data_IF_824932805634
#
_entry.id   IF_824932805634
#
_cell.length_a   1.000
_cell.length_b   1.000
_cell.length_c   1.000
_cell.angle_alpha   90.00
_cell.angle_beta   90.00
_cell.angle_gamma   90.00
#
_symmetry.space_group_name_H-M   'P 1'
#
loop_
_entity.id
_entity.type
_entity.pdbx_description
1 polymer ?
#
# COMPACT_ATOMS: atom_id res chain seq x y z
N UNK A 1 -71.90 19.88 48.94
CA UNK A 1 -73.36 20.75 48.17
C UNK A 1 -72.17 21.49 47.64
N UNK A 2 -71.24 22.14 46.00
CA UNK A 2 -70.86 23.04 46.01
C UNK A 2 -69.82 22.21 45.11
N UNK A 3 -69.85 21.64 43.85
CA UNK A 3 -69.14 22.52 42.64
C UNK A 3 -68.43 23.36 42.21
N UNK A 4 -67.20 23.28 41.78
CA UNK A 4 -66.89 23.79 40.82
C UNK A 4 -65.97 22.94 39.88
N UNK A 5 -66.51 22.49 38.46
CA UNK A 5 -65.78 23.32 37.62
C UNK A 5 -65.20 22.66 36.70
N UNK A 6 -65.01 21.90 35.91
CA UNK A 6 -63.92 21.12 34.73
C UNK A 6 -62.91 22.56 34.21
N UNK A 7 -61.93 22.90 33.54
CA UNK A 7 -61.44 23.06 32.54
C UNK A 7 -60.57 21.96 31.65
N UNK A 8 -60.83 21.42 30.68
CA UNK A 8 -60.29 20.69 30.05
C UNK A 8 -59.58 21.78 29.13
N UNK A 9 -58.26 21.47 28.63
CA UNK A 9 -57.73 22.05 27.82
C UNK A 9 -57.21 21.14 26.54
N UNK A 10 -57.66 20.80 25.80
CA UNK A 10 -56.83 20.12 24.74
C UNK A 10 -56.11 21.15 24.03
N UNK A 11 -54.80 20.71 24.11
CA UNK A 11 -53.31 21.08 23.09
C UNK A 11 -53.53 19.66 22.10
N UNK A 12 -53.93 20.38 20.68
CA UNK A 12 -53.59 19.46 19.64
C UNK A 12 -52.05 19.93 19.53
N UNK A 13 -51.13 19.05 20.26
CA UNK A 13 -49.87 19.44 19.91
C UNK A 13 -49.19 18.25 18.28
N UNK A 14 -49.04 19.01 17.06
CA UNK A 14 -48.58 18.67 15.91
C UNK A 14 -47.53 17.84 16.33
N UNK A 15 -47.28 16.69 15.38
CA UNK A 15 -45.57 15.88 15.78
C UNK A 15 -44.88 17.09 14.72
N UNK A 16 -43.56 17.82 15.32
CA UNK A 16 -42.23 18.57 14.77
C UNK A 16 -42.09 17.46 13.89
N UNK A 17 -41.99 17.60 12.95
CA UNK A 17 -41.48 16.53 11.72
C UNK A 17 -40.02 17.12 11.96
N UNK A 18 -39.81 16.09 12.29
CA UNK A 18 -38.26 16.57 12.69
C UNK A 18 -37.39 16.31 11.05
N UNK A 19 -36.62 17.38 10.11
CA UNK A 19 -36.28 17.03 9.27
C UNK A 19 -34.73 16.49 9.26
N UNK A 20 -34.95 14.88 8.32
CA UNK A 20 -33.82 14.48 8.58
C UNK A 20 -32.52 15.36 7.95
N UNK A 21 -31.56 15.38 8.52
CA UNK A 21 -29.99 16.45 8.46
C UNK A 21 -29.85 15.44 7.01
N UNK A 22 -29.71 16.35 5.87
CA UNK A 22 -29.41 15.27 4.68
C UNK A 22 -27.89 14.92 5.55
N UNK A 23 -27.74 13.22 5.20
CA UNK A 23 -26.66 12.40 5.57
C UNK A 23 -26.07 12.36 4.84
N UNK A 24 -25.00 13.46 4.41
CA UNK A 24 -23.89 13.43 3.56
C UNK A 24 -23.58 12.12 2.95
N UNK A 25 -24.23 11.72 1.54
CA UNK A 25 -23.72 10.31 0.98
C UNK A 25 -22.67 10.81 0.52
N UNK A 26 -21.53 10.16 1.23
CA UNK A 26 -20.09 9.70 0.99
C UNK A 26 -20.21 8.47 -0.37
N UNK A 27 -19.10 8.68 -0.79
CA UNK A 27 -18.88 8.22 -2.47
C UNK A 27 -18.35 7.17 -1.84
N UNK A 28 -18.05 5.66 -2.87
CA UNK A 28 -17.62 4.56 -2.42
C UNK A 28 -16.25 4.93 -2.73
N UNK A 29 -15.39 3.95 -3.22
CA UNK A 29 -14.10 3.98 -3.54
C UNK A 29 -14.04 4.20 -5.13
N UNK A 30 -13.04 4.27 -5.85
CA UNK A 30 -13.27 5.15 -7.20
C UNK A 30 -12.47 3.63 -8.36
N UNK A 31 -12.52 3.54 -9.52
CA UNK A 31 -11.80 2.52 -10.07
C UNK A 31 -10.35 2.89 -9.67
N UNK A 32 -9.33 2.06 -9.68
CA UNK A 32 -8.20 1.85 -9.46
C UNK A 32 -7.53 3.08 -10.70
N UNK A 33 -8.02 3.12 -11.89
CA UNK A 33 -7.27 4.39 -12.96
C UNK A 33 -7.48 5.99 -12.34
N UNK A 34 -8.39 6.03 -11.32
CA UNK A 34 -8.60 7.22 -9.92
C UNK A 34 -7.77 7.31 -8.76
N UNK A 35 -7.10 5.69 -8.43
CA UNK A 35 -6.31 5.50 -7.47
C UNK A 35 -4.50 6.13 -7.55
N UNK A 36 -4.08 7.36 -7.14
CA UNK A 36 -3.00 7.50 -7.12
C UNK A 36 -2.58 7.53 -5.33
N UNK A 37 -0.43 7.64 -5.66
CA UNK A 37 0.16 8.03 -4.07
C UNK A 37 0.72 9.22 -4.42
N UNK A 38 0.49 9.85 -3.20
CA UNK A 38 0.76 11.12 -2.50
C UNK A 38 2.28 10.86 -1.92
N UNK A 39 2.90 11.62 -1.83
CA UNK A 39 3.87 11.37 -0.96
C UNK A 39 4.23 12.72 -0.10
N UNK A 40 4.53 13.23 1.53
CA UNK A 40 4.55 14.30 1.74
C UNK A 40 6.05 14.52 1.95
N UNK A 41 7.01 15.29 1.07
CA UNK A 41 8.43 15.64 0.96
C UNK A 41 8.64 16.66 2.32
N UNK A 42 9.46 15.97 2.68
CA UNK A 42 10.36 16.45 4.43
C UNK A 42 11.92 17.31 3.52
N UNK A 43 12.24 17.87 3.92
CA UNK A 43 13.76 18.41 3.51
C UNK A 43 14.75 17.47 4.48
N UNK A 44 15.85 16.98 3.43
CA UNK A 44 16.95 16.18 4.06
C UNK A 44 17.55 16.85 4.60
N UNK A 45 17.93 16.48 6.21
CA UNK A 45 19.14 17.04 6.67
C UNK A 45 20.13 16.93 5.80
N UNK A 46 21.14 18.53 5.57
CA UNK A 46 22.23 18.57 4.89
C UNK A 46 22.35 17.87 2.96
N UNK A 47 21.22 18.46 2.73
CA UNK A 47 20.75 18.53 0.97
C UNK A 47 21.20 19.72 0.75
N UNK A 48 22.26 19.88 -0.16
CA UNK A 48 22.69 21.45 -1.27
C UNK A 48 21.78 21.51 -2.22
N UNK A 49 20.58 22.26 -1.99
CA UNK A 49 19.34 22.53 -2.69
C UNK A 49 18.04 23.21 -2.22
N UNK A 50 17.48 23.90 -3.53
CA UNK A 50 16.09 24.23 -2.87
C UNK A 50 15.12 23.11 -2.07
N UNK A 51 14.84 23.82 -0.99
CA UNK A 51 14.17 22.78 -0.13
C UNK A 51 12.87 22.60 -0.19
N UNK A 52 12.33 21.52 -0.83
CA UNK A 52 10.62 21.37 -0.79
C UNK A 52 10.21 20.55 -0.06
N UNK A 53 9.07 21.72 0.44
CA UNK A 53 8.00 20.48 1.81
C UNK A 53 6.88 20.50 1.31
N UNK A 54 6.30 19.57 1.66
CA UNK A 54 4.77 19.67 0.86
C UNK A 54 4.73 18.10 0.37
N UNK A 55 2.73 17.85 0.36
CA UNK A 55 2.26 16.76 -0.61
C UNK A 55 2.95 17.21 -2.29
N UNK A 56 3.42 15.76 -2.79
CA UNK A 56 3.76 15.82 -4.27
C UNK A 56 2.62 14.48 -4.40
N UNK A 57 2.40 14.79 -5.56
CA UNK A 57 1.57 13.49 -6.64
C UNK A 57 2.00 13.25 -7.98
N UNK A 58 2.85 12.26 -8.23
CA UNK A 58 3.71 11.65 -9.32
C UNK A 58 2.52 11.34 -10.25
N UNK A 59 2.89 11.13 -10.97
CA UNK A 59 1.61 11.73 -12.44
C UNK A 59 2.43 10.87 -13.80
N UNK A 60 3.88 10.95 -14.18
CA UNK A 60 4.38 10.17 -15.08
C UNK A 60 6.00 10.01 -14.76
N UNK A 61 6.78 9.69 -15.19
CA UNK A 61 8.06 9.23 -15.54
C UNK A 61 8.63 9.13 -16.63
N UNK A 62 9.85 9.23 -16.82
CA UNK A 62 11.32 8.79 -17.59
C UNK A 62 12.01 8.42 -17.33
N UNK A 63 12.78 7.07 -17.63
CA UNK A 63 13.52 6.63 -17.21
C UNK A 63 14.77 7.09 -18.77
N UNK A 64 15.89 7.54 -18.09
CA UNK A 64 16.95 8.22 -17.75
C UNK A 64 17.93 7.21 -17.96
N UNK A 65 19.09 7.23 -19.17
CA UNK A 65 20.66 6.68 -18.84
C UNK A 65 21.36 7.24 -17.49
N UNK A 66 21.24 8.45 -17.73
CA UNK A 66 22.41 9.33 -16.56
C UNK A 66 21.05 10.95 -16.46
N UNK A 67 21.95 11.20 -14.82
CA UNK A 67 20.84 12.15 -14.08
C UNK A 67 22.11 13.65 -14.38
N UNK A 68 22.79 13.64 -15.02
CA UNK A 68 23.97 14.52 -15.12
C UNK A 68 23.40 15.97 -15.65
N UNK A 69 23.27 16.90 -14.54
CA UNK A 69 22.79 18.34 -14.84
C UNK A 69 21.27 18.44 -14.69
N UNK A 70 20.21 17.32 -14.20
CA UNK A 70 19.25 17.12 -13.78
C UNK A 70 19.04 17.27 -12.47
N UNK A 71 18.43 18.59 -12.18
CA UNK A 71 18.30 19.00 -10.86
C UNK A 71 17.10 17.75 -9.94
N UNK A 72 17.89 17.61 -8.48
CA UNK A 72 17.37 16.84 -7.87
C UNK A 72 15.79 16.91 -7.83
N UNK A 73 15.12 18.41 -7.87
CA UNK A 73 13.88 18.71 -7.92
C UNK A 73 14.02 20.18 -8.95
N UNK A 74 12.90 20.31 -9.53
CA UNK A 74 12.39 21.40 -10.13
C UNK A 74 11.38 22.01 -10.53
N UNK A 75 10.71 22.77 -10.29
CA UNK A 75 9.55 23.26 -10.59
C UNK A 75 9.00 23.42 -12.29
N UNK A 76 7.77 23.20 -12.84
CA UNK A 76 7.92 22.79 -14.33
C UNK A 76 6.45 24.18 -14.65
N UNK A 77 6.40 24.84 -15.48
CA UNK A 77 5.37 25.51 -16.24
C UNK A 77 4.56 24.46 -16.68
N UNK A 78 3.41 24.54 -17.25
CA UNK A 78 2.16 23.61 -17.43
C UNK A 78 2.79 23.07 -19.24
N UNK A 79 3.68 24.41 -19.56
CA UNK A 79 3.88 24.28 -21.44
C UNK A 79 5.18 22.86 -21.31
N UNK A 80 6.12 23.21 -20.27
CA UNK A 80 7.61 22.18 -20.32
C UNK A 80 7.01 20.68 -19.61
N UNK A 81 5.61 20.93 -18.75
CA UNK A 81 5.09 19.48 -18.10
C UNK A 81 4.65 18.72 -19.26
N UNK A 82 3.73 19.64 -20.35
CA UNK A 82 2.88 19.22 -21.29
C UNK A 82 3.96 18.45 -22.22
N UNK A 83 5.13 19.25 -22.55
CA UNK A 83 6.26 18.88 -23.34
C UNK A 83 7.31 17.46 -22.94
N UNK A 84 7.00 17.50 -21.63
CA UNK A 84 7.75 16.66 -21.30
C UNK A 84 6.80 14.93 -21.32
N UNK A 85 5.54 15.43 -21.65
CA UNK A 85 4.30 14.15 -22.12
C UNK A 85 3.47 13.92 -20.10
N UNK A 86 3.86 14.71 -19.68
CA UNK A 86 3.20 14.73 -18.44
C UNK A 86 1.14 14.97 -18.45
N UNK A 87 0.52 14.02 -18.02
CA UNK A 87 -1.12 14.08 -18.66
C UNK A 87 -1.34 15.31 -17.33
N UNK A 88 -2.66 15.68 -17.73
CA UNK A 88 -2.76 16.94 -16.83
C UNK A 88 -3.57 16.39 -15.91
N UNK A 89 -3.25 16.90 -14.40
CA UNK A 89 -3.91 16.55 -13.54
C UNK A 89 -5.55 16.32 -13.11
N UNK A 90 -5.78 15.28 -12.01
CA UNK A 90 -7.30 15.15 -11.70
C UNK A 90 -7.61 16.63 -10.90
N UNK A 91 -9.17 16.78 -11.64
CA UNK A 91 -9.53 18.09 -10.65
C UNK A 91 -10.32 17.82 -9.15
N UNK A 92 -10.44 16.78 -9.13
CA UNK A 92 -10.78 16.64 -7.50
C UNK A 92 -10.22 15.93 -6.94
N UNK A 93 -8.78 16.32 -6.31
CA UNK A 93 -8.27 15.10 -5.66
C UNK A 93 -8.34 14.87 -4.13
N UNK A 94 -8.56 14.28 -3.33
CA UNK A 94 -8.54 13.75 -2.33
C UNK A 94 -7.71 12.51 -1.71
N UNK A 95 -7.19 12.98 -0.41
CA UNK A 95 -5.87 12.16 0.43
C UNK A 95 -6.89 11.69 1.61
N UNK A 96 -6.51 10.52 1.40
CA UNK A 96 -6.72 9.42 2.74
C UNK A 96 -5.67 9.66 3.53
N UNK A 97 -6.25 10.74 4.69
CA UNK A 97 -5.12 10.44 5.75
C UNK A 97 -6.32 9.93 7.03
N UNK A 98 -4.90 9.65 7.88
CA UNK A 98 -5.51 9.06 9.32
C UNK A 98 -6.72 9.46 9.58
N UNK A 99 -6.68 10.80 9.73
CA UNK A 99 -8.14 11.50 10.26
C UNK A 99 -9.04 11.88 10.00
N UNK A 100 -9.19 10.85 8.05
CA UNK A 100 -10.39 11.33 7.32
C UNK A 100 -9.81 11.83 5.95
N UNK A 101 -10.35 11.82 5.06
CA UNK A 101 -10.43 12.05 3.70
C UNK A 101 -9.90 13.48 3.29
N UNK A 102 -9.32 14.10 2.91
CA UNK A 102 -8.90 16.16 2.81
C UNK A 102 -8.79 16.37 1.46
N UNK A 103 -9.54 17.12 1.25
CA UNK A 103 -9.34 17.77 -0.35
C UNK A 103 -8.22 18.55 -0.24
N UNK A 104 -7.44 18.24 -1.46
CA UNK A 104 -6.10 18.48 -1.87
C UNK A 104 -6.76 19.48 -3.23
N UNK A 105 -5.78 20.80 -3.22
CA UNK A 105 -5.86 21.87 -4.08
C UNK A 105 -4.64 21.48 -4.59
N UNK A 106 -4.58 21.44 -6.40
CA UNK A 106 -3.45 21.18 -7.38
C UNK A 106 -2.39 22.16 -7.62
N UNK A 107 -1.34 22.54 -7.03
CA UNK A 107 -0.76 23.32 -6.88
C UNK A 107 0.35 23.22 -8.58
N UNK A 108 1.44 23.77 -8.98
CA UNK A 108 2.78 23.82 -9.75
C UNK A 108 3.15 22.11 -9.92
N UNK A 109 3.57 22.65 -11.21
CA UNK A 109 4.11 21.04 -11.80
C UNK A 109 5.35 20.96 -11.11
N UNK A 110 6.13 19.88 -11.03
CA UNK A 110 7.63 19.38 -10.67
C UNK A 110 8.12 18.42 -12.05
N UNK A 111 9.53 18.56 -11.67
CA UNK A 111 10.15 17.19 -11.98
C UNK A 111 11.03 16.98 -11.02
N UNK A 112 11.49 16.16 -10.65
CA UNK A 112 12.08 14.84 -9.69
C UNK A 112 13.32 14.04 -9.97
N UNK A 113 14.43 13.93 -9.84
CA UNK A 113 15.37 12.85 -10.62
C UNK A 113 15.45 11.68 -9.33
N UNK A 114 15.42 10.69 -10.12
CA UNK A 114 15.46 9.30 -8.78
C UNK A 114 16.70 8.59 -9.48
N UNK A 115 17.55 8.22 -8.60
CA UNK A 115 18.39 7.57 -8.85
C UNK A 115 18.84 6.07 -9.18
N UNK A 116 17.76 5.70 -7.98
CA UNK A 116 17.37 4.19 -7.72
C UNK A 116 16.21 3.61 -7.97
N UNK A 117 15.69 2.53 -7.73
CA UNK A 117 16.50 1.16 -8.49
C UNK A 117 17.00 1.87 -9.74
N UNK A 118 15.87 2.41 -10.32
CA UNK A 118 16.87 2.69 -11.83
C UNK A 118 16.40 3.78 -12.15
N UNK A 119 17.67 4.98 -12.98
CA UNK A 119 17.64 6.69 -12.93
C UNK A 119 16.18 6.58 -13.82
N UNK A 120 15.02 7.50 -13.53
CA UNK A 120 14.51 8.17 -13.88
C UNK A 120 13.98 9.36 -13.57
N UNK A 121 13.26 10.07 -13.86
CA UNK A 121 12.67 11.29 -14.10
C UNK A 121 11.15 11.40 -13.42
N UNK A 122 10.82 11.43 -12.37
CA UNK A 122 9.39 12.02 -11.80
C UNK A 122 9.08 12.98 -12.16
N UNK A 123 7.96 12.99 -12.66
CA UNK A 123 6.73 14.41 -12.76
C UNK A 123 6.00 14.27 -12.07
N UNK A 124 5.54 15.37 -11.94
CA UNK A 124 3.99 15.58 -11.06
C UNK A 124 3.65 16.78 -10.95
N UNK A 125 2.92 17.30 -9.72
CA UNK A 125 2.26 18.15 -9.36
C UNK A 125 2.24 18.43 -7.66
N UNK A 126 2.72 19.64 -7.20
CA UNK A 126 2.34 19.65 -5.74
C UNK A 126 1.19 19.67 -5.37
N UNK A 127 1.20 19.79 -3.89
CA UNK A 127 -0.46 19.36 -3.43
C UNK A 127 -0.53 20.31 -2.01
N UNK A 128 -1.62 20.66 -2.24
CA UNK A 128 -1.50 21.98 -0.81
C UNK A 128 -3.03 21.97 -0.55
N UNK A 129 -3.77 22.43 0.75
CA UNK A 129 -4.67 22.34 1.47
C UNK A 129 -5.12 21.06 2.29
N UNK A 130 -4.07 20.16 2.50
CA UNK A 130 -3.82 18.90 3.29
C UNK A 130 -2.77 19.40 4.33
N UNK A 131 -2.17 18.93 5.55
CA UNK A 131 -1.96 19.35 6.77
C UNK A 131 -0.68 17.83 6.33
N UNK A 132 0.18 18.87 6.97
CA UNK A 132 1.62 17.55 6.82
C UNK A 132 0.89 16.56 7.98
N UNK A 133 1.47 14.93 7.69
CA UNK A 133 1.54 13.44 8.44
C UNK A 133 2.07 14.06 9.59
N UNK A 134 1.87 13.69 11.01
CA UNK A 134 2.31 13.73 12.57
C UNK A 134 3.83 13.17 12.04
N UNK A 135 3.94 11.83 11.59
CA UNK A 135 4.99 11.22 11.74
C UNK A 135 5.39 10.90 9.80
N UNK A 136 7.04 10.86 10.31
CA UNK A 136 7.53 10.31 8.91
C UNK A 136 7.17 9.09 8.08
N UNK A 137 7.01 7.97 9.29
CA UNK A 137 6.16 6.82 8.56
C UNK A 137 4.89 7.35 8.22
N UNK A 138 4.33 8.20 7.99
CA UNK A 138 3.08 8.40 7.35
C UNK A 138 2.95 9.67 6.15
N UNK A 139 4.29 9.57 5.62
CA UNK A 139 4.76 10.41 4.08
C UNK A 139 4.09 9.67 3.24
N UNK A 140 3.62 9.17 3.02
CA UNK A 140 2.93 8.31 1.82
C UNK A 140 1.23 8.84 2.40
N UNK A 141 0.16 9.00 1.30
CA UNK A 141 -1.27 9.01 1.51
C UNK A 141 -2.02 8.54 -0.44
N UNK A 142 -2.67 7.65 -0.16
CA UNK A 142 -3.66 7.11 -1.20
C UNK A 142 -4.44 8.56 -1.65
N UNK A 143 -4.41 9.10 -2.46
CA UNK A 143 -4.67 10.00 -3.31
C UNK A 143 -5.82 9.44 -4.49
N UNK A 144 -7.08 10.26 -4.55
CA UNK A 144 -8.02 9.35 -4.61
C UNK A 144 -8.71 10.19 -5.24
N UNK A 145 -9.38 10.26 -6.72
CA UNK A 145 -10.09 11.11 -7.65
C UNK A 145 -11.57 10.65 -7.47
N UNK A 146 -11.79 11.74 -7.03
CA UNK A 146 -13.74 11.93 -6.90
C UNK A 146 -14.25 12.98 -6.61
N UNK A 147 -15.63 13.65 -6.88
CA UNK A 147 -15.89 14.77 -7.25
C UNK A 147 -16.28 15.05 -6.25
N UNK A 148 -17.00 13.97 -5.10
CA UNK A 148 -17.43 14.07 -3.75
C UNK A 148 -16.63 13.32 -2.43
N UNK A 149 -16.46 13.72 -1.33
CA UNK A 149 -15.58 13.09 -0.54
C UNK A 149 -15.75 11.79 -0.38
N UNK A 150 -14.73 11.26 -0.24
CA UNK A 150 -14.95 9.28 -0.35
C UNK A 150 -14.89 8.93 0.89
N UNK A 151 -15.92 9.14 2.01
CA UNK A 151 -16.08 9.03 2.85
C UNK A 151 -16.28 7.43 3.33
N UNK A 152 -16.96 6.93 2.22
CA UNK A 152 -17.11 5.52 2.03
C UNK A 152 -16.07 5.12 1.90
N UNK A 153 -15.40 5.02 1.39
CA UNK A 153 -14.00 4.18 0.86
C UNK A 153 -12.91 4.55 2.04
N UNK A 154 -12.36 2.96 2.26
CA UNK A 154 -11.38 2.61 3.47
C UNK A 154 -10.34 1.73 2.82
N UNK A 155 -9.01 2.11 3.15
CA UNK A 155 -8.08 1.45 2.95
C UNK A 155 -7.50 0.45 3.84
N UNK A 156 -8.10 -1.12 3.34
CA UNK A 156 -7.61 -1.98 4.59
C UNK A 156 -6.67 -2.93 4.34
N UNK A 157 -5.75 -2.64 5.38
CA UNK A 157 -3.97 -2.98 5.30
C UNK A 157 -4.25 -4.83 5.22
N UNK A 158 -3.57 -5.13 5.35
CA UNK A 158 -3.08 -7.09 5.09
C UNK A 158 -2.56 -6.70 6.86
N UNK A 159 -3.07 -8.15 7.53
CA UNK A 159 -2.75 -8.48 8.27
C UNK A 159 -2.39 -9.46 8.69
N UNK A 160 -1.33 -9.88 9.41
CA UNK A 160 -0.67 -11.58 9.61
C UNK A 160 -1.70 -12.24 9.90
N UNK A 161 -1.59 -13.61 9.40
CA UNK A 161 -2.57 -14.74 9.29
C UNK A 161 -1.96 -15.99 9.97
N UNK A 162 -1.11 -16.18 9.51
CA UNK A 162 0.25 -17.66 10.24
C UNK A 162 1.69 -16.91 9.49
N UNK A 163 2.44 -17.68 10.18
CA UNK A 163 4.02 -17.86 10.05
C UNK A 163 4.36 -19.15 10.90
N UNK A 164 5.52 -19.11 10.29
CA UNK A 164 6.73 -20.48 10.60
C UNK A 164 7.87 -19.85 10.17
N UNK A 165 8.42 -19.02 11.50
CA UNK A 165 9.65 -18.19 11.21
C UNK A 165 10.78 -18.61 12.51
N UNK A 166 11.97 -18.78 12.62
CA UNK A 166 13.02 -19.24 13.04
C UNK A 166 13.20 -17.64 14.35
N UNK A 167 13.66 -18.24 15.50
CA UNK A 167 14.15 -17.08 16.37
C UNK A 167 15.02 -16.67 16.39
N UNK A 168 15.66 -15.51 16.36
CA UNK A 168 17.10 -15.13 16.93
C UNK A 168 16.89 -14.92 18.32
N UNK A 169 18.11 -15.55 18.94
CA UNK A 169 18.18 -14.95 20.26
C UNK A 169 19.36 -13.54 20.65
N UNK A 170 19.25 -13.27 21.81
CA UNK A 170 19.80 -12.03 22.11
C UNK A 170 21.01 -11.77 21.96
N UNK A 171 21.82 -12.89 21.06
CA UNK A 171 23.02 -12.62 20.86
C UNK A 171 22.97 -12.43 19.29
N UNK A 172 22.07 -12.40 18.62
CA UNK A 172 21.79 -12.63 16.72
C UNK A 172 21.66 -13.59 16.44
N UNK A 173 22.08 -14.93 17.53
CA UNK A 173 21.95 -16.50 16.49
C UNK A 173 20.64 -16.38 16.49
N UNK A 174 20.54 -17.35 15.10
CA UNK A 174 19.13 -17.59 14.74
C UNK A 174 18.90 -19.08 15.22
N UNK A 175 18.02 -19.38 15.58
CA UNK A 175 17.37 -21.17 15.73
C UNK A 175 16.14 -21.35 14.61
N UNK A 176 15.80 -22.52 13.99
CA UNK A 176 15.06 -23.21 13.51
C UNK A 176 13.79 -23.14 14.21
N UNK A 177 12.50 -22.77 13.24
CA UNK A 177 11.50 -22.62 13.99
C UNK A 177 11.30 -24.40 14.87
N UNK A 178 11.26 -24.70 15.67
CA UNK A 178 10.58 -25.79 17.09
C UNK A 178 8.84 -26.41 16.70
N UNK A 179 8.02 -25.11 16.52
CA UNK A 179 6.92 -25.35 16.48
C UNK A 179 6.24 -25.96 14.99
N UNK A 180 5.81 -27.34 14.23
CA UNK A 180 4.97 -27.49 13.60
C UNK A 180 3.62 -25.98 13.30
N UNK A 181 3.77 -25.61 12.22
CA UNK A 181 2.18 -24.27 11.86
C UNK A 181 2.35 -24.94 10.48
N UNK A 182 0.93 -25.50 10.50
CA UNK A 182 0.46 -26.03 8.59
C UNK A 182 0.39 -24.35 8.22
N UNK A 183 1.23 -24.22 6.68
CA UNK A 183 0.70 -23.40 6.12
C UNK A 183 -1.21 -23.16 5.97
N UNK A 184 -1.66 -22.05 5.58
CA UNK A 184 -3.40 -21.78 5.24
C UNK A 184 -3.42 -22.30 3.82
N UNK A 185 -4.43 -23.54 3.86
CA UNK A 185 -4.14 -23.90 2.45
C UNK A 185 -4.42 -23.38 1.47
N UNK A 186 -5.32 -22.18 1.22
CA UNK A 186 -5.37 -20.79 0.22
C UNK A 186 -3.56 -20.53 -0.47
N UNK A 187 -2.83 -20.77 0.42
CA UNK A 187 -1.98 -20.22 0.27
C UNK A 187 -0.44 -21.74 -0.20
N UNK A 188 -0.79 -22.32 0.58
CA UNK A 188 0.09 -23.97 0.07
C UNK A 188 -0.50 -24.66 -1.18
N UNK A 189 -1.62 -24.30 -1.10
CA UNK A 189 -2.10 -24.44 -3.09
C UNK A 189 -1.13 -23.72 -3.99
N UNK A 190 -0.61 -22.65 -4.03
CA UNK A 190 -0.17 -21.86 -5.12
C UNK A 190 1.28 -21.45 -4.34
N UNK A 191 1.68 -22.41 -3.26
CA UNK A 191 3.50 -22.63 -3.18
C UNK A 191 3.71 -23.81 -4.18
N UNK A 192 5.11 -23.72 -4.68
CA UNK A 192 5.75 -24.59 -5.48
C UNK A 192 6.25 -25.43 -4.37
N UNK A 193 6.26 -26.82 -5.13
CA UNK A 193 6.56 -27.88 -4.25
C UNK A 193 7.98 -28.30 -4.63
N UNK A 194 8.45 -28.31 -3.46
CA UNK A 194 10.13 -28.68 -3.27
C UNK A 194 10.39 -29.26 -2.37
N UNK A 195 11.60 -30.25 -2.60
CA UNK A 195 11.89 -31.44 -1.75
C UNK A 195 12.70 -30.92 -0.90
N UNK A 196 12.04 -29.83 0.28
CA UNK A 196 12.89 -29.70 1.48
C UNK A 196 12.55 -30.48 2.60
N UNK A 197 13.84 -30.99 3.25
CA UNK A 197 13.30 -32.26 3.89
C UNK A 197 15.02 -32.12 5.16
N UNK A 198 13.78 -31.79 6.13
CA UNK A 198 14.92 -31.99 7.57
C UNK A 198 16.08 -33.11 7.20
N UNK A 199 17.37 -32.83 8.21
CA UNK A 199 17.43 -31.71 8.28
C UNK A 199 18.30 -30.75 7.63
N UNK A 200 18.42 -31.67 6.20
CA UNK A 200 19.37 -30.55 5.46
C UNK A 200 18.47 -29.39 4.52
N UNK A 201 17.47 -29.26 5.03
CA UNK A 201 16.59 -28.29 3.90
C UNK A 201 15.66 -27.55 5.41
N UNK A 202 15.29 -26.14 5.33
CA UNK A 202 14.69 -25.50 6.44
C UNK A 202 13.16 -24.87 5.65
N UNK A 203 12.37 -24.86 5.50
CA UNK A 203 11.19 -24.26 5.27
C UNK A 203 10.25 -22.91 6.02
N UNK A 204 10.88 -22.04 5.82
CA UNK A 204 9.97 -20.50 6.30
C UNK A 204 9.44 -20.01 5.40
N UNK A 205 8.23 -19.53 6.24
CA UNK A 205 6.90 -18.69 5.15
C UNK A 205 6.50 -17.62 6.38
N UNK A 206 5.80 -17.16 6.02
CA UNK A 206 4.92 -16.14 6.12
C UNK A 206 3.67 -15.63 5.50
N UNK A 207 2.30 -15.86 5.62
CA UNK A 207 1.29 -15.21 5.33
C UNK A 207 0.42 -14.03 5.92
N UNK A 208 0.22 -13.00 5.14
CA UNK A 208 -0.24 -12.00 5.55
C UNK A 208 -1.53 -12.24 4.72
N UNK A 209 -2.72 -11.56 4.85
CA UNK A 209 -4.30 -10.99 4.36
C UNK A 209 -4.94 -9.88 5.07
N UNK A 210 -5.67 -9.63 3.50
CA UNK A 210 -6.89 -8.25 3.97
C UNK A 210 -7.74 -9.36 3.92
N UNK A 211 -8.60 -8.50 4.48
CA UNK A 211 -10.13 -9.19 4.89
C UNK A 211 -11.28 -7.72 4.31
N UNK A 212 -11.71 -7.68 3.83
CA UNK A 212 -13.47 -6.80 3.62
C UNK A 212 -14.77 -7.39 4.01
N UNK A 213 -14.94 -6.89 4.92
CA UNK A 213 -16.36 -7.40 5.72
C UNK A 213 -16.38 -9.47 6.02
N UNK A 214 -15.04 -9.25 6.20
CA UNK A 214 -14.74 -10.50 7.20
C UNK A 214 -14.96 -11.84 6.13
N UNK A 215 -14.78 -11.66 5.01
CA UNK A 215 -14.03 -12.25 3.86
C UNK A 215 -12.85 -12.20 3.85
N UNK A 216 -11.83 -13.16 3.14
CA UNK A 216 -10.39 -12.49 2.57
C UNK A 216 -10.69 -12.43 1.24
N UNK A 217 -10.10 -11.60 0.96
CA UNK A 217 -9.85 -11.12 -0.96
C UNK A 217 -8.86 -10.90 -1.01
N UNK A 218 -7.74 -10.75 -0.27
CA UNK A 218 -6.40 -10.65 -0.71
C UNK A 218 -5.20 -11.37 0.30
N UNK A 219 -4.14 -12.21 -0.56
CA UNK A 219 -3.03 -12.35 0.33
C UNK A 219 -1.80 -11.96 0.24
N UNK A 220 -0.85 -11.46 0.96
CA UNK A 220 0.84 -11.61 0.50
C UNK A 220 1.26 -12.95 1.46
N UNK A 221 2.46 -13.32 0.46
CA UNK A 221 2.95 -14.46 1.19
C UNK A 221 4.57 -14.72 0.54
N UNK A 222 5.34 -15.35 1.68
CA UNK A 222 6.54 -15.77 0.80
C UNK A 222 6.91 -16.79 1.84
N UNK A 223 7.65 -17.77 0.42
CA UNK A 223 8.32 -19.09 1.50
C UNK A 223 9.67 -19.19 0.96
N UNK A 224 10.79 -19.17 2.32
CA UNK A 224 12.31 -19.17 1.88
C UNK A 224 12.44 -20.83 2.27
N UNK A 225 13.45 -21.57 1.07
CA UNK A 225 13.75 -22.77 1.26
C UNK A 225 14.89 -22.44 1.34
N UNK A 226 15.93 -22.81 2.72
CA UNK A 226 17.08 -22.68 2.85
C UNK A 226 17.96 -23.80 3.15
N UNK A 227 19.17 -24.01 2.32
CA UNK A 227 19.79 -25.69 2.07
C UNK A 227 20.83 -25.28 3.15
N UNK A 228 20.40 -26.39 3.93
CA UNK A 228 21.53 -26.62 5.62
C UNK A 228 22.54 -27.57 4.86
N UNK A 229 23.94 -26.72 4.57
CA UNK A 229 25.32 -27.57 4.46
C UNK A 229 25.37 -28.56 5.77
N UNK A 230 26.24 -29.94 5.41
CA UNK A 230 26.60 -30.38 6.70
C UNK A 230 27.08 -29.66 7.42
N UNK A 231 27.50 -30.50 8.59
CA UNK A 231 28.15 -29.53 9.70
C UNK A 231 27.32 -27.77 9.88
N UNK A 232 26.98 -27.44 9.38
CA UNK A 232 26.70 -26.12 9.54
C UNK A 232 26.37 -25.78 10.79
N UNK A 233 27.33 -24.00 11.21
CA UNK A 233 26.95 -23.80 12.27
C UNK A 233 26.01 -22.53 12.28
N UNK A 234 25.60 -21.75 13.44
CA UNK A 234 24.99 -20.67 13.31
C UNK A 234 25.06 -19.64 12.92
N UNK A 235 26.82 -19.64 12.58
CA UNK A 235 27.73 -18.54 12.26
C UNK A 235 28.03 -18.80 10.87
N UNK A 236 27.50 -19.99 10.45
CA UNK A 236 27.71 -20.02 8.46
C UNK A 236 26.60 -19.52 7.51
N UNK A 237 24.89 -19.56 8.45
CA UNK A 237 23.64 -19.05 8.62
C UNK A 237 23.92 -18.32 7.30
N UNK A 238 24.70 -17.00 7.06
CA UNK A 238 24.71 -16.31 6.18
C UNK A 238 25.02 -16.32 4.93
N UNK A 239 25.43 -17.96 4.72
CA UNK A 239 26.02 -18.62 3.61
C UNK A 239 25.33 -19.35 3.09
N UNK A 240 24.06 -19.69 3.69
CA UNK A 240 23.46 -20.96 3.24
C UNK A 240 22.83 -20.62 2.12
N UNK A 241 22.38 -21.42 1.02
CA UNK A 241 21.49 -20.87 0.26
C UNK A 241 19.91 -21.03 0.31
N UNK A 242 19.60 -19.84 0.09
CA UNK A 242 17.99 -19.51 0.07
C UNK A 242 17.62 -19.72 -1.41
N UNK A 243 16.14 -20.56 -1.38
CA UNK A 243 15.46 -20.10 -2.79
C UNK A 243 14.12 -19.67 -2.43
N UNK A 244 13.56 -18.27 -2.78
CA UNK A 244 12.49 -17.79 -1.98
C UNK A 244 11.37 -17.93 -3.50
N UNK A 245 10.23 -17.99 -2.91
CA UNK A 245 8.89 -17.43 -3.62
C UNK A 245 8.09 -16.87 -2.88
N UNK A 246 7.53 -15.51 -3.43
CA UNK A 246 6.97 -14.61 -2.92
C UNK A 246 5.90 -14.44 -3.92
N UNK A 247 5.04 -12.89 -3.50
CA UNK A 247 4.21 -12.27 -4.30
C UNK A 247 3.03 -12.06 -3.15
N UNK A 248 1.64 -11.52 -4.32
CA UNK A 248 0.55 -11.56 -3.75
C UNK A 248 -0.54 -12.32 -4.50
N UNK A 249 -1.59 -11.79 -4.01
CA UNK A 249 -2.51 -13.27 -4.75
C UNK A 249 -4.16 -12.83 -4.45
N UNK A 250 -4.66 -13.05 -5.42
CA UNK A 250 -6.46 -12.59 -5.56
C UNK A 250 -6.54 -13.74 -4.99
N UNK A 251 -8.44 -13.60 -4.39
CA UNK A 251 -9.25 -14.75 -4.41
C UNK A 251 -10.13 -14.87 -5.93
N UNK A 252 -9.89 -15.97 -6.51
CA UNK A 252 -10.48 -16.30 -8.23
C UNK A 252 -11.82 -16.69 -8.06
N UNK A 253 -12.47 -16.64 -8.71
CA UNK A 253 -13.90 -17.19 -8.68
C UNK A 253 -14.50 -18.39 -8.58
N UNK A 254 -13.83 -19.19 -8.09
CA UNK A 254 -13.52 -20.44 -7.57
C UNK A 254 -13.48 -20.62 -6.28
N UNK A 255 -12.88 -18.97 -5.40
CA UNK A 255 -12.16 -19.18 -4.19
C UNK A 255 -10.41 -19.73 -4.29
N UNK A 256 -10.15 -20.44 -5.27
CA UNK A 256 -8.86 -20.51 -4.97
C UNK A 256 -7.90 -19.06 -5.47
N UNK A 257 -6.83 -19.05 -4.50
CA UNK A 257 -5.61 -18.32 -4.81
C UNK A 257 -4.85 -17.77 -5.98
N UNK A 258 -5.37 -16.85 -6.72
CA UNK A 258 -4.86 -16.83 -7.98
C UNK A 258 -3.63 -15.88 -7.77
N UNK A 259 -2.28 -15.90 -8.16
CA UNK A 259 -1.54 -14.83 -8.33
C UNK A 259 -1.40 -13.63 -9.04
N UNK A 260 -1.17 -12.52 -8.53
CA UNK A 260 -1.46 -11.40 -9.56
C UNK A 260 0.04 -11.47 -9.74
N UNK A 261 0.32 -10.94 -11.46
CA UNK A 261 1.47 -10.82 -11.96
C UNK A 261 1.14 -9.34 -13.29
N UNK A 262 0.26 -9.02 -13.37
CA UNK A 262 -0.18 -8.19 -14.28
C UNK A 262 0.65 -7.05 -13.87
N UNK A 263 1.36 -6.41 -14.67
CA UNK A 263 1.77 -4.88 -14.31
C UNK A 263 3.22 -4.98 -13.61
N UNK A 264 3.37 -6.30 -13.35
CA UNK A 264 4.59 -6.37 -12.51
C UNK A 264 5.82 -7.08 -13.26
N UNK A 265 7.18 -5.95 -13.39
CA UNK A 265 8.05 -6.41 -14.08
C UNK A 265 9.21 -7.06 -13.22
N UNK A 266 9.00 -6.78 -11.83
CA UNK A 266 10.19 -7.20 -10.68
C UNK A 266 8.43 -7.22 -9.58
N UNK A 267 9.49 -8.10 -7.92
CA UNK A 267 7.95 -7.98 -7.29
C UNK A 267 7.72 -7.52 -6.41
N UNK A 268 6.30 -7.15 -6.54
CA UNK A 268 5.62 -5.54 -5.91
C UNK A 268 5.15 -6.27 -4.74
N UNK A 269 4.91 -5.69 -3.20
CA UNK A 269 4.20 -6.22 -2.07
C UNK A 269 2.58 -5.37 -1.90
N UNK A 270 1.88 -6.92 -1.50
CA UNK A 270 0.27 -6.16 -1.21
C UNK A 270 0.64 -4.92 0.03
N UNK A 271 0.15 -3.72 -1.03
CA UNK A 271 -0.09 -2.48 0.40
C UNK A 271 -1.14 -2.40 1.25
N UNK A 272 -2.27 -2.90 0.50
CA UNK A 272 -3.90 -3.05 1.07
C UNK A 272 -5.07 -3.34 0.11
N UNK A 273 -6.17 -3.02 0.57
CA UNK A 273 -7.33 -3.06 -0.51
C UNK A 273 -8.05 -1.26 0.02
N UNK A 274 -8.88 -1.08 -0.96
CA UNK A 274 -9.36 0.23 -0.97
C UNK A 274 -11.33 -0.83 -1.43
N UNK A 275 -11.83 -0.59 -0.29
CA UNK A 275 -13.20 -0.99 -0.05
C UNK A 275 -14.12 -0.05 0.27
N UNK A 276 -15.34 -0.51 0.07
CA UNK A 276 -15.81 0.48 0.70
C UNK A 276 -17.38 -0.51 0.63
N UNK A 277 -18.49 -0.05 1.57
CA UNK A 277 -20.14 -0.57 1.65
C UNK A 277 -20.65 -2.07 0.50
N UNK A 278 -19.97 -1.84 -0.70
CA UNK A 278 -20.26 -2.59 -1.51
C UNK A 278 -19.24 -3.63 -1.68
N UNK A 279 -17.79 -3.87 -0.97
CA UNK A 279 -17.12 -4.76 -1.13
C UNK A 279 -15.65 -4.03 -1.81
N UNK A 280 -14.70 -4.97 -2.11
CA UNK A 280 -13.22 -4.66 -2.39
C UNK A 280 -13.49 -4.00 -3.74
N UNK A 281 -12.49 -3.00 -3.94
CA UNK A 281 -12.42 -2.62 -4.79
C UNK A 281 -11.44 -2.24 -5.98
N UNK A 282 -10.13 -2.13 -5.09
CA UNK A 282 -8.91 -1.21 -5.38
C UNK A 282 -7.92 -2.15 -5.37
N UNK A 283 -7.05 -2.99 -5.38
CA UNK A 283 -5.69 -3.87 -4.43
C UNK A 283 -4.61 -2.73 -5.01
N UNK A 284 -4.08 -2.39 -3.56
CA UNK A 284 -3.08 -1.81 -3.71
C UNK A 284 -1.72 -2.33 -3.71
N UNK A 285 -0.52 -2.40 -4.42
CA UNK A 285 1.08 -2.98 -4.33
C UNK A 285 2.08 -1.96 -4.85
N UNK A 286 3.00 -2.11 -3.82
CA UNK A 286 4.27 -1.18 -4.23
C UNK A 286 5.26 -2.10 -3.66
N UNK A 287 6.37 -1.65 -4.51
CA UNK A 287 7.52 -1.86 -5.04
C UNK A 287 8.71 -0.57 -5.00
N UNK A 288 9.88 -1.27 -5.09
CA UNK A 288 11.60 -0.06 -4.80
C UNK A 288 10.98 1.11 -5.68
N UNK A 289 9.72 1.99 -5.53
CA UNK A 289 10.53 3.63 -6.22
C UNK A 289 8.74 3.13 -7.14
N UNK A 290 8.11 2.10 -7.10
CA UNK A 290 6.68 2.06 -7.76
C UNK A 290 5.58 1.44 -7.05
N UNK A 291 4.60 1.94 -7.51
CA UNK A 291 3.07 1.34 -7.10
C UNK A 291 2.33 1.07 -8.16
N UNK A 292 1.18 0.08 -7.89
CA UNK A 292 0.60 -0.16 -8.87
C UNK A 292 -1.06 -0.41 -8.59
N UNK A 293 -2.08 0.18 -8.83
CA UNK A 293 -3.04 0.28 -8.26
C UNK A 293 -4.37 -0.94 -9.31
N UNK A 294 -4.98 -2.24 -8.64
CA UNK A 294 -5.60 -2.89 -9.60
C UNK A 294 -7.13 -3.00 -9.32
N UNK A 295 -8.21 -2.46 -9.85
CA UNK A 295 -9.12 -3.21 -10.48
C UNK A 295 -9.28 -4.18 -10.10
N UNK A 296 -10.15 -4.54 -8.75
CA UNK A 296 -10.88 -6.30 -8.80
C UNK A 296 -12.24 -6.32 -8.50
N UNK A 297 -12.14 -7.17 -9.90
CA UNK A 297 -13.51 -7.78 -10.63
C UNK A 297 -13.44 -9.25 -11.10
N UNK A 298 -14.57 -9.82 -9.86
CA UNK A 298 -14.93 -11.59 -10.58
C UNK A 298 -13.46 -12.29 -9.97
N UNK A 299 -13.06 -12.12 -8.84
CA UNK A 299 -11.99 -12.61 -8.57
C UNK A 299 -10.76 -12.28 -9.68
N UNK A 300 -10.29 -11.79 -10.36
CA UNK A 300 -8.86 -10.99 -10.97
C UNK A 300 -9.18 -9.07 -10.60
N UNK A 301 -7.30 -9.50 -10.43
CA UNK A 301 -6.78 -7.90 -10.38
C UNK A 301 -6.14 -7.43 -11.69
N UNK A 302 -7.09 -6.62 -12.22
CA UNK A 302 -6.55 -5.89 -13.62
C UNK A 302 -5.39 -4.53 -13.53
N UNK A 303 -4.86 -4.42 -14.12
CA UNK A 303 -4.05 -3.02 -13.86
C UNK A 303 -4.86 -2.03 -14.31
N UNK A 304 -5.40 -0.64 -13.15
CA UNK A 304 -5.88 0.85 -13.84
C UNK A 304 -4.61 1.39 -13.35
N UNK A 305 -3.98 1.71 -12.82
CA UNK A 305 -2.79 2.53 -12.78
C UNK A 305 -1.41 1.85 -12.32
N UNK A 306 -0.65 1.82 -12.71
CA UNK A 306 1.00 1.67 -12.47
C UNK A 306 1.93 2.71 -12.63
N UNK A 307 2.33 3.87 -11.62
CA UNK A 307 3.28 4.98 -11.66
C UNK A 307 4.55 4.32 -10.96
N UNK A 308 5.47 5.17 -11.45
CA UNK A 308 6.81 5.55 -10.59
C UNK A 308 6.91 6.96 -9.23
N UNK A 309 7.36 5.89 -8.50
CA UNK A 309 7.18 7.22 -7.57
C UNK A 309 8.49 7.49 -6.37
N UNK A 310 8.58 8.28 -5.69
CA UNK A 310 9.82 9.05 -4.83
C UNK A 310 10.27 7.77 -3.55
N UNK A 311 10.90 6.46 -3.76
CA UNK A 311 11.55 5.12 -3.40
C UNK A 311 11.01 5.91 -1.63
N UNK A 312 9.76 4.87 -1.19
CA UNK A 312 10.10 5.06 1.02
C UNK A 312 11.34 4.42 0.74
N UNK A 313 11.61 4.47 2.13
CA UNK A 313 12.90 3.64 2.71
C UNK A 313 12.87 1.58 2.37
N UNK A 314 14.35 1.93 2.16
CA UNK A 314 13.79 0.34 1.83
C UNK A 314 13.80 -1.08 2.90
N UNK A 315 13.47 -0.30 4.13
CA UNK A 315 12.68 -1.41 4.97
C UNK A 315 11.41 -1.72 5.09
N UNK A 316 10.79 -0.58 4.53
CA UNK A 316 9.32 -0.55 4.06
C UNK A 316 8.73 -2.10 3.04
N UNK A 317 10.03 -2.60 2.34
CA UNK A 317 10.12 -3.64 1.45
C UNK A 317 10.32 -4.83 1.78
N UNK A 318 11.38 -5.38 2.92
CA UNK A 318 11.79 -6.63 2.91
C UNK A 318 11.67 -7.06 3.98
N UNK A 319 10.57 -6.55 4.92
CA UNK A 319 10.11 -7.31 5.88
C UNK A 319 9.46 -8.57 5.29
N UNK A 320 8.76 -8.29 4.50
CA UNK A 320 7.87 -9.95 3.67
C UNK A 320 8.86 -10.80 2.67
N UNK A 321 9.88 -10.20 2.34
CA UNK A 321 10.40 -11.97 1.30
C UNK A 321 11.65 -12.29 2.18
N UNK A 322 12.44 -11.52 3.14
CA UNK A 322 13.61 -12.04 4.18
C UNK A 322 13.34 -12.90 5.29
N UNK A 323 12.33 -13.78 4.75
CA UNK A 323 12.31 -14.63 5.95
C UNK A 323 13.76 -15.36 6.42
N UNK A 324 14.10 -15.26 7.53
CA UNK A 324 15.23 -16.18 8.01
C UNK A 324 16.03 -14.97 9.24
N UNK A 325 17.90 -15.96 9.16
CA UNK A 325 18.84 -14.53 9.40
C UNK A 325 18.39 -13.45 9.00
N UNK A 326 19.28 -12.26 10.00
CA UNK A 326 19.45 -11.13 9.59
C UNK A 326 20.84 -11.15 9.53
N UNK A 327 21.21 -11.18 8.94
CA UNK A 327 22.60 -10.96 8.19
C UNK A 327 22.80 -9.59 7.89
N UNK A 328 23.55 -8.99 8.49
CA UNK A 328 24.26 -7.30 8.39
C UNK A 328 23.93 -7.09 6.63
N UNK A 329 24.19 -6.15 6.07
CA UNK A 329 23.99 -5.51 4.56
C UNK A 329 24.86 -6.88 3.75
N UNK A 330 23.91 -7.59 2.76
CA UNK A 330 25.10 -8.43 2.03
C UNK A 330 25.87 -7.77 1.49
N UNK A 331 26.67 -7.88 1.12
CA UNK A 331 27.67 -8.08 0.61
C UNK A 331 27.44 -7.07 -0.93
#
# INVERSE_FOLDING_TARGET
MRWCLLILFLVTGCPAKRGATPTASGVGCPAASGVYIASYLTPDEGAAGQRHTGWVLPLHDRIVETLDGVPEYAALDAAAASAAGVPAPPTTLWLLAPDGPCKATIGSYYAAAIDAPTKNIAYGVELTGCAAPPDDSDASAIALVSDASPTQCKLVPPRPVAQRLGDADRSGAWSRPTKETPMPPAFAAVVPLRDCIAPGCEALWSVAQVDVAGKPVAYAGAVNWWTIPDGATPQTQCEWRVDTFSGFFVVGPDGAAVQVTEGQNHPLLLSGVLADASGPKVLLAAGPGEYTAYDLANGRATVGRHLVWLVPHPDSYTAVDRLGPVCGAAP
#
